data_IF_679605743118
#
_entry.id   IF_679605743118
#
_cell.length_a   1.000
_cell.length_b   1.000
_cell.length_c   1.000
_cell.angle_alpha   90.00
_cell.angle_beta   90.00
_cell.angle_gamma   90.00
#
_symmetry.space_group_name_H-M   'P 1'
#
loop_
_entity.id
_entity.type
_entity.pdbx_description
1 polymer ?
#
# COMPACT_ATOMS: atom_id res chain seq x y z
N UNK A 1 8.99 5.79 -15.38
CA UNK A 1 8.93 4.36 -15.66
C UNK A 1 7.53 3.85 -15.57
N UNK A 2 6.56 4.54 -15.00
CA UNK A 2 5.45 4.30 -15.21
C UNK A 2 4.85 2.85 -14.39
N UNK A 3 5.46 2.66 -13.86
CA UNK A 3 4.91 1.56 -12.45
C UNK A 3 3.84 2.53 -11.08
N UNK A 4 3.10 1.66 -10.97
CA UNK A 4 2.04 2.13 -10.22
C UNK A 4 2.30 1.04 -9.23
N UNK A 5 1.83 1.18 -7.79
CA UNK A 5 2.21 0.87 -6.25
C UNK A 5 0.35 0.95 -5.84
N UNK A 6 0.35 -0.29 -5.73
CA UNK A 6 -1.38 -0.57 -5.06
C UNK A 6 -1.40 -1.85 -4.39
N UNK A 7 -2.84 -1.61 -3.56
CA UNK A 7 -3.12 -3.01 -2.75
C UNK A 7 -3.52 -3.82 -3.78
N UNK A 8 -3.19 -5.43 -3.44
CA UNK A 8 -4.17 -6.24 -4.35
C UNK A 8 -5.40 -6.40 -4.40
N UNK A 9 -6.07 -6.25 -3.31
CA UNK A 9 -7.64 -5.69 -3.46
C UNK A 9 -8.08 -5.05 -4.36
N UNK A 10 -7.38 -3.91 -4.40
CA UNK A 10 -8.09 -2.76 -5.24
C UNK A 10 -8.06 -3.38 -6.89
N UNK A 11 -7.10 -3.90 -7.22
CA UNK A 11 -7.01 -4.89 -8.89
C UNK A 11 -7.16 -6.22 -8.75
N UNK A 12 -7.79 -6.72 -7.88
CA UNK A 12 -8.06 -8.45 -7.59
C UNK A 12 -9.63 -8.61 -8.37
N UNK A 13 -9.22 -9.20 -9.66
CA UNK A 13 -9.88 -10.03 -10.60
C UNK A 13 -9.95 -9.51 -12.03
N UNK A 14 -8.88 -7.97 -11.93
CA UNK A 14 -8.87 -7.30 -13.57
C UNK A 14 -7.58 -7.81 -13.82
N UNK A 15 -7.35 -7.90 -15.33
CA UNK A 15 -5.72 -7.58 -15.91
C UNK A 15 -5.82 -6.49 -16.22
N UNK A 16 -6.29 -5.68 -16.77
CA UNK A 16 -6.19 -4.06 -16.87
C UNK A 16 -7.64 -3.30 -16.33
N UNK A 17 -6.74 -2.01 -15.93
CA UNK A 17 -7.47 -1.32 -14.90
C UNK A 17 -7.43 0.30 -15.96
N UNK A 18 -7.96 1.22 -15.54
CA UNK A 18 -7.98 2.66 -15.91
C UNK A 18 -7.25 3.20 -14.69
N UNK A 19 -6.40 4.39 -15.43
CA UNK A 19 -5.94 4.73 -14.30
C UNK A 19 -5.84 6.27 -14.93
N UNK A 20 -6.54 7.27 -13.71
CA UNK A 20 -6.60 8.59 -14.28
C UNK A 20 -5.07 9.39 -13.28
N UNK A 21 -4.73 10.42 -14.42
CA UNK A 21 -3.67 10.99 -13.85
C UNK A 21 -4.16 12.65 -13.64
N UNK A 22 -2.79 12.65 -12.87
CA UNK A 22 -3.94 14.59 -12.69
C UNK A 22 -4.01 15.09 -13.12
N UNK A 23 -3.25 15.32 -14.49
CA UNK A 23 -3.65 16.23 -15.73
C UNK A 23 -5.54 15.84 -16.21
N UNK A 24 -5.95 15.45 -15.42
CA UNK A 24 -7.37 15.19 -15.97
C UNK A 24 -7.52 13.90 -16.96
N UNK A 25 -6.11 13.15 -17.54
CA UNK A 25 -6.04 12.08 -18.58
C UNK A 25 -6.54 10.37 -17.92
N UNK A 26 -7.21 9.71 -18.51
CA UNK A 26 -7.55 8.40 -17.89
C UNK A 26 -6.56 7.26 -19.20
N UNK A 27 -5.57 6.28 -18.76
CA UNK A 27 -5.01 6.12 -19.58
C UNK A 27 -5.25 4.16 -19.34
N UNK A 28 -5.10 2.98 -20.10
CA UNK A 28 -4.84 1.91 -19.20
C UNK A 28 -3.89 1.83 -19.04
N UNK A 29 -4.09 0.71 -17.77
CA UNK A 29 -2.90 0.04 -16.54
C UNK A 29 -3.30 -1.47 -17.05
N UNK A 30 -1.97 -2.24 -17.15
CA UNK A 30 -1.99 -3.05 -17.18
C UNK A 30 -1.16 -4.04 -15.83
N UNK A 31 -2.15 -4.66 -15.43
CA UNK A 31 -2.08 -5.70 -13.45
C UNK A 31 -0.87 -6.28 -14.27
N UNK A 32 0.71 -6.27 -13.66
CA UNK A 32 1.60 -6.62 -14.04
C UNK A 32 2.20 -7.94 -12.82
N UNK A 33 1.57 -7.78 -11.51
CA UNK A 33 2.16 -8.99 -10.87
C UNK A 33 0.82 -8.48 -9.45
N UNK A 34 0.36 -9.39 -8.83
CA UNK A 34 -0.32 -9.41 -7.59
C UNK A 34 0.74 -10.74 -6.22
N UNK A 35 0.65 -9.69 -5.25
CA UNK A 35 0.44 -10.75 -4.08
C UNK A 35 -0.76 -10.81 -2.84
N UNK A 36 -1.19 -11.30 -3.05
CA UNK A 36 -2.36 -11.76 -2.04
C UNK A 36 -1.95 -11.76 -0.71
N UNK A 37 -0.85 -12.41 -0.27
CA UNK A 37 -0.20 -12.68 1.01
C UNK A 37 -0.11 -11.05 2.16
N UNK A 38 0.61 -10.45 1.05
CA UNK A 38 0.72 -9.25 1.41
C UNK A 38 0.12 -7.71 0.67
N UNK A 39 -0.75 -8.20 0.23
CA UNK A 39 -1.81 -7.48 -0.22
C UNK A 39 -1.07 -5.98 -0.77
N UNK A 40 -0.06 -6.35 -1.81
CA UNK A 40 0.66 -5.74 -2.45
C UNK A 40 0.18 -6.21 -4.67
N UNK A 41 0.18 -4.87 -5.00
CA UNK A 41 0.01 -4.76 -6.33
C UNK A 41 0.90 -4.37 -7.27
N UNK A 42 1.05 -4.41 -8.71
CA UNK A 42 1.65 -3.18 -9.36
C UNK A 42 1.02 -3.02 -10.99
N UNK A 43 1.23 -1.90 -11.56
CA UNK A 43 0.51 -1.75 -12.65
C UNK A 43 1.39 -0.95 -13.09
N UNK A 44 1.32 -1.41 -14.30
CA UNK A 44 2.69 -0.97 -15.37
C UNK A 44 1.41 0.17 -16.54
N UNK A 45 1.68 1.96 -16.50
CA UNK A 45 0.78 2.67 -17.33
C UNK A 45 2.19 2.75 -18.83
N UNK A 46 1.55 3.30 -19.99
CA UNK A 46 2.94 3.17 -20.82
C UNK A 46 2.13 4.62 -21.05
N UNK A 47 3.01 5.26 -21.51
CA UNK A 47 2.25 7.39 -21.10
C UNK A 47 4.00 7.92 -21.93
N UNK A 48 3.23 8.45 -22.57
CA UNK A 48 4.10 9.46 -23.53
C UNK A 48 5.06 10.92 -22.43
N UNK A 49 4.13 11.04 -21.33
CA UNK A 49 4.14 12.11 -20.13
C UNK A 49 5.20 11.68 -19.60
N UNK A 50 6.01 12.85 -19.26
CA UNK A 50 7.20 12.50 -18.33
C UNK A 50 6.74 12.65 -16.68
N UNK A 51 6.03 11.10 -16.25
CA UNK A 51 5.49 11.29 -14.84
C UNK A 51 6.22 11.14 -13.21
N UNK A 52 5.54 12.21 -12.99
CA UNK A 52 6.47 12.22 -11.63
C UNK A 52 6.54 11.46 -10.59
N UNK A 53 7.49 11.34 -10.19
CA UNK A 53 8.10 9.58 -9.62
C UNK A 53 8.15 10.09 -7.70
N UNK A 54 7.39 9.22 -7.17
CA UNK A 54 7.32 9.43 -5.54
C UNK A 54 9.04 8.75 -5.09
N UNK A 55 9.47 9.51 -4.14
CA UNK A 55 10.42 9.48 -3.60
C UNK A 55 10.00 8.32 -2.57
N UNK A 56 10.56 7.70 -2.09
CA UNK A 56 10.84 6.61 -1.67
C UNK A 56 11.65 6.90 0.33
N UNK A 57 10.89 7.25 1.20
CA UNK A 57 11.75 7.18 2.32
C UNK A 57 12.27 5.92 3.50
N UNK A 58 12.10 6.07 4.66
CA UNK A 58 13.01 4.99 5.18
C UNK A 58 11.80 4.81 5.97
N UNK A 59 10.88 3.36 6.12
CA UNK A 59 9.85 3.07 6.98
C UNK A 59 10.26 2.79 8.39
N UNK A 60 11.51 2.13 8.64
CA UNK A 60 12.48 1.80 9.59
C UNK A 60 13.08 3.13 10.34
N UNK A 61 13.21 4.41 10.35
CA UNK A 61 13.68 5.08 10.74
C UNK A 61 12.41 6.64 11.45
N UNK A 62 11.16 5.62 11.16
CA UNK A 62 10.00 6.37 11.79
C UNK A 62 10.15 6.27 13.34
N UNK A 63 9.95 7.38 13.43
CA UNK A 63 9.11 7.69 14.93
C UNK A 63 7.77 7.68 15.50
N UNK A 64 7.09 7.44 16.71
CA UNK A 64 5.93 7.74 17.20
C UNK A 64 5.71 9.03 17.50
N UNK A 65 4.52 9.69 16.99
CA UNK A 65 4.43 10.97 17.31
C UNK A 65 4.64 11.45 16.01
N UNK A 66 5.47 11.30 14.92
CA UNK A 66 5.41 11.76 13.68
C UNK A 66 4.23 12.28 12.97
N UNK A 67 4.59 12.82 11.97
CA UNK A 67 3.68 13.97 11.42
C UNK A 67 3.32 12.43 10.08
N UNK A 68 2.30 11.86 10.34
CA UNK A 68 1.88 11.38 9.01
C UNK A 68 0.66 11.68 8.20
N UNK A 69 0.53 11.77 6.43
CA UNK A 69 0.41 12.53 5.79
C UNK A 69 -0.77 11.07 4.93
N UNK A 70 -1.72 10.61 4.92
CA UNK A 70 -2.10 9.80 3.94
C UNK A 70 -3.12 10.28 2.90
N UNK A 71 -2.68 10.21 1.52
CA UNK A 71 -3.42 10.11 0.21
C UNK A 71 -4.10 9.10 -0.48
N UNK A 72 -4.97 9.37 -0.81
CA UNK A 72 -5.26 8.85 -1.62
C UNK A 72 -6.77 8.96 -2.50
N UNK A 73 -7.88 7.98 -2.78
CA UNK A 73 -8.55 8.37 -3.49
C UNK A 73 -10.54 7.88 -3.27
N UNK A 74 -10.92 8.71 -1.68
CA UNK A 74 -11.89 8.08 -1.27
C UNK A 74 -13.00 8.17 -2.29
N UNK A 75 -13.87 7.52 -2.40
CA UNK A 75 -15.70 7.44 -2.71
C UNK A 75 -15.72 8.04 -4.31
N UNK A 76 -14.34 7.52 -5.03
CA UNK A 76 -14.38 7.91 -6.24
C UNK A 76 -13.68 9.24 -6.76
N UNK A 77 -13.77 9.31 -8.20
CA UNK A 77 -12.99 10.42 -8.96
C UNK A 77 -13.17 11.74 -8.63
N UNK A 78 -14.57 12.21 -8.04
CA UNK A 78 -14.76 13.21 -7.57
C UNK A 78 -14.07 13.78 -6.57
N UNK A 79 -13.41 12.85 -5.39
CA UNK A 79 -12.42 13.17 -4.39
C UNK A 79 -11.23 12.71 -4.47
N UNK A 80 -10.87 12.82 -5.87
CA UNK A 80 -8.98 12.43 -5.86
C UNK A 80 -8.16 13.79 -5.42
N UNK A 81 -7.20 12.82 -5.03
CA UNK A 81 -6.20 13.52 -3.68
C UNK A 81 -6.58 14.05 -2.70
N UNK A 82 -7.79 13.43 -1.73
CA UNK A 82 -8.08 13.57 -0.69
C UNK A 82 -6.66 13.47 0.09
N UNK A 83 -6.39 14.24 0.81
CA UNK A 83 -5.39 14.20 1.92
C UNK A 83 -6.18 14.06 3.42
N UNK A 84 -5.45 12.75 4.33
CA UNK A 84 -5.71 13.08 5.55
C UNK A 84 -4.69 13.18 6.65
N UNK A 85 -4.32 13.82 7.30
CA UNK A 85 -3.03 14.00 8.69
C UNK A 85 -3.30 13.69 9.94
N UNK A 86 -2.47 12.85 10.33
CA UNK A 86 -2.59 12.27 11.80
C UNK A 86 -1.16 12.23 12.03
N UNK A 87 -0.84 11.73 12.69
CA UNK A 87 0.66 10.95 13.53
C UNK A 87 0.88 9.99 13.31
N UNK A 88 2.24 9.45 13.59
CA UNK A 88 2.54 7.56 13.50
C UNK A 88 2.02 7.16 14.97
N UNK A 89 0.62 6.60 15.09
CA UNK A 89 0.20 6.40 16.83
C UNK A 89 1.36 5.16 17.21
N UNK A 90 1.49 3.77 16.32
CA UNK A 90 2.59 2.74 17.00
C UNK A 90 3.20 1.82 15.62
N UNK A 91 4.32 1.95 15.95
CA UNK A 91 5.01 1.23 14.51
C UNK A 91 4.78 -0.62 15.36
N UNK A 92 5.39 -1.42 14.35
CA UNK A 92 6.18 -3.00 14.25
C UNK A 92 4.31 -3.89 14.90
N UNK A 93 3.13 -2.99 14.11
CA UNK A 93 2.09 -4.31 14.77
C UNK A 93 1.60 -4.92 14.06
N UNK A 94 1.44 -6.29 15.07
CA UNK A 94 0.99 -7.66 14.70
C UNK A 94 -0.87 -7.47 14.75
N UNK A 95 -1.40 -8.05 13.91
CA UNK A 95 -2.83 -8.27 14.18
C UNK A 95 -3.10 -9.66 13.93
N UNK A 96 -3.62 -10.42 15.07
CA UNK A 96 -3.90 -11.90 15.16
C UNK A 96 -5.03 -12.28 14.48
N UNK A 97 -5.58 -11.61 13.67
CA UNK A 97 -6.74 -11.98 13.09
C UNK A 97 -6.59 -11.70 11.26
N UNK A 98 -5.63 -11.53 11.13
CA UNK A 98 -5.29 -11.31 9.86
C UNK A 98 -3.85 -11.95 9.12
N UNK A 99 -3.29 -12.88 8.73
CA UNK A 99 -2.28 -13.81 7.42
C UNK A 99 -1.73 -12.18 7.29
N UNK A 100 -0.99 -11.83 7.83
CA UNK A 100 0.02 -10.75 8.13
C UNK A 100 1.44 -10.74 7.94
N UNK A 101 1.87 -10.92 6.92
CA UNK A 101 3.45 -11.29 6.65
C UNK A 101 4.36 -9.94 7.44
N UNK A 102 3.98 -8.66 7.10
CA UNK A 102 4.19 -7.62 7.77
C UNK A 102 3.75 -6.85 8.68
N UNK A 103 4.93 -6.29 9.44
CA UNK A 103 4.56 -5.36 10.77
C UNK A 103 3.99 -4.47 10.34
N UNK A 104 3.25 -3.71 10.70
CA UNK A 104 1.70 -2.72 10.20
C UNK A 104 2.73 -0.95 10.38
N UNK A 105 2.57 -0.89 10.54
CA UNK A 105 2.76 0.95 10.57
C UNK A 105 0.74 1.15 11.08
N UNK A 106 0.80 1.60 12.52
CA UNK A 106 -0.51 2.61 12.78
C UNK A 106 -0.47 4.27 12.36
N UNK A 107 -1.47 4.38 12.36
CA UNK A 107 -1.60 6.07 11.70
C UNK A 107 -3.40 6.53 12.93
N UNK A 108 -2.97 7.72 13.13
CA UNK A 108 -4.42 8.17 13.26
C UNK A 108 -5.25 9.16 12.13
N UNK A 109 -4.64 9.18 11.31
CA UNK A 109 -4.99 10.10 9.92
C UNK A 109 -5.96 8.92 9.50
N UNK A 110 -6.80 9.76 8.93
CA UNK A 110 -8.49 8.78 8.44
C UNK A 110 -7.87 7.93 7.31
N UNK A 111 -7.42 6.30 7.69
CA UNK A 111 -7.85 5.58 6.74
C UNK A 111 -9.11 4.87 6.13
N UNK A 112 -9.74 5.41 4.85
CA UNK A 112 -10.98 4.40 4.98
C UNK A 112 -11.44 3.99 3.19
N UNK A 113 -11.97 3.26 2.93
CA UNK A 113 -11.99 2.54 1.71
C UNK A 113 -11.84 3.49 0.58
N UNK A 114 -10.96 3.69 -0.33
CA UNK A 114 -10.54 4.45 -1.37
C UNK A 114 -9.41 5.13 -1.22
N UNK A 115 -8.70 4.99 0.36
CA UNK A 115 -7.39 5.34 0.56
C UNK A 115 -6.22 4.13 0.27
N UNK A 116 -6.68 3.05 0.05
CA UNK A 116 -5.86 1.71 -0.11
C UNK A 116 -5.47 2.12 -1.31
N UNK A 117 -4.12 0.89 -1.37
CA UNK A 117 -3.20 1.41 -2.29
C UNK A 117 -2.41 2.92 -2.45
N UNK A 118 -3.19 3.89 -1.74
CA UNK A 118 -2.30 5.15 -1.75
C UNK A 118 -1.01 5.01 -0.83
N UNK A 119 -0.41 6.13 -0.90
CA UNK A 119 0.87 6.45 0.19
C UNK A 119 0.39 7.17 1.63
N UNK A 120 1.06 6.87 2.49
CA UNK A 120 1.30 7.29 3.70
C UNK A 120 2.85 8.32 3.64
N UNK A 121 2.72 9.29 3.90
CA UNK A 121 3.59 10.32 3.57
C UNK A 121 4.56 11.05 4.93
N UNK A 122 5.46 11.16 4.94
CA UNK A 122 5.78 12.29 6.18
C UNK A 122 5.95 13.75 5.76
N UNK A 123 6.38 14.22 6.67
CA UNK A 123 5.48 16.15 6.31
C UNK A 123 7.05 16.83 5.18
N UNK A 124 8.15 15.93 5.00
CA UNK A 124 8.94 16.11 4.08
C UNK A 124 8.45 15.21 2.58
N UNK A 125 7.24 14.69 2.47
CA UNK A 125 7.23 14.13 1.56
C UNK A 125 7.60 12.75 0.70
N UNK A 126 8.75 12.34 1.75
CA UNK A 126 8.77 11.19 1.43
C UNK A 126 7.60 9.88 1.69
N UNK A 127 7.19 8.64 0.50
CA UNK A 127 6.51 7.94 1.24
C UNK A 127 7.14 6.50 1.88
N UNK A 128 6.61 6.62 2.92
CA UNK A 128 6.95 5.54 4.21
C UNK A 128 6.32 4.20 4.48
N UNK A 129 4.57 4.36 3.56
CA UNK A 129 3.65 3.29 3.68
C UNK A 129 3.15 3.28 2.50
N UNK A 130 2.68 2.02 2.50
CA UNK A 130 1.12 1.86 1.47
C UNK A 130 -0.10 2.10 2.40
N UNK A 131 -1.01 2.60 2.36
CA UNK A 131 -2.44 2.57 2.95
C UNK A 131 -3.63 1.28 2.65
N UNK A 132 -3.69 0.53 3.83
CA UNK A 132 -4.63 -0.26 3.44
C UNK A 132 -6.29 -0.41 4.37
N UNK A 133 -7.33 0.14 3.46
CA UNK A 133 -8.66 -0.05 4.80
C UNK A 133 -9.04 -1.18 4.74
N UNK A 134 -8.59 -2.71 4.41
CA UNK A 134 -9.06 -3.81 4.77
C UNK A 134 -8.71 -4.24 5.88
N UNK A 135 -7.24 -3.70 6.40
CA UNK A 135 -6.41 -3.83 7.24
C UNK A 135 -7.42 -3.04 8.96
N UNK A 136 -8.38 -2.41 8.62
CA UNK A 136 -9.23 -1.42 9.35
C UNK A 136 -10.33 -2.00 10.43
N UNK A 137 -10.43 -2.15 11.41
CA UNK A 137 -11.68 -2.82 11.66
C UNK A 137 -12.60 -1.61 12.07
N UNK A 138 -13.77 -2.09 11.00
CA UNK A 138 -14.89 -1.45 10.81
C UNK A 138 -15.68 -1.19 12.14
N UNK A 139 -15.59 0.04 12.11
CA UNK A 139 -16.26 1.10 13.76
C UNK A 139 -15.49 1.09 14.77
N UNK A 140 -13.96 1.24 14.12
CA UNK A 140 -12.80 1.69 15.07
C UNK A 140 -12.55 2.65 14.63
N UNK A 141 -13.03 4.07 14.97
CA UNK A 141 -12.05 5.05 14.36
C UNK A 141 -10.80 5.57 14.82
N UNK A 142 -9.88 6.48 14.23
CA UNK A 142 -8.54 7.09 14.85
C UNK A 142 -7.61 5.88 14.29
N UNK A 143 -7.88 4.22 14.13
CA UNK A 143 -6.75 3.32 13.98
C UNK A 143 -6.51 3.13 12.45
N UNK A 144 -5.48 3.80 11.66
CA UNK A 144 -5.31 2.96 10.19
C UNK A 144 -3.86 2.32 10.51
N UNK A 145 -4.05 1.51 9.49
CA UNK A 145 -3.16 1.02 8.99
C UNK A 145 -2.08 0.71 7.39
N UNK A 146 -1.12 1.11 7.41
CA UNK A 146 -0.14 0.89 6.26
C UNK A 146 0.77 0.05 6.97
N UNK A 147 1.42 -0.70 5.32
CA UNK A 147 2.59 -1.16 5.20
C UNK A 147 3.61 -1.16 4.74
N UNK A 148 4.59 -0.51 5.69
CA UNK A 148 5.61 -0.41 5.59
C UNK A 148 6.57 -0.75 4.40
N UNK A 149 7.39 1.10 4.57
CA UNK A 149 7.95 0.52 2.55
C UNK A 149 8.70 -0.04 2.64
N UNK A 150 9.68 -0.20 3.75
CA UNK A 150 11.07 -0.77 3.71
C UNK A 150 10.45 -2.62 3.41
N UNK A 151 9.63 -2.80 3.77
CA UNK A 151 8.63 -4.34 3.63
C UNK A 151 8.24 -4.56 2.42
N UNK A 152 8.02 -3.28 1.56
CA UNK A 152 7.21 -3.35 0.47
C UNK A 152 8.38 -3.73 -0.71
N UNK A 153 9.28 -2.79 -0.68
CA UNK A 153 10.46 -2.30 -1.75
C UNK A 153 10.64 -4.23 -2.57
N UNK A 154 11.15 -5.12 -1.91
CA UNK A 154 11.58 -6.19 -2.12
C UNK A 154 10.23 -6.65 -2.99
N UNK A 155 9.27 -6.76 -2.50
CA UNK A 155 7.74 -7.47 -3.16
C UNK A 155 7.79 -6.42 -4.34
N UNK A 156 7.33 -5.53 -4.33
CA UNK A 156 7.36 -4.66 -5.46
C UNK A 156 8.48 -4.97 -6.70
N UNK A 157 9.87 -4.86 -6.46
CA UNK A 157 10.49 -5.31 -7.17
C UNK A 157 10.78 -7.23 -7.65
N UNK A 158 9.88 -7.94 -6.89
CA UNK A 158 9.46 -9.19 -7.61
C UNK A 158 8.24 -8.77 -8.33
N UNK A 159 7.52 -8.16 -8.14
CA UNK A 159 6.37 -8.16 -8.79
C UNK A 159 6.46 -7.58 -10.18
N UNK A 160 7.32 -6.58 -10.10
CA UNK A 160 7.64 -5.80 -11.61
C UNK A 160 8.61 -7.00 -12.39
N UNK A 161 9.27 -7.61 -12.02
CA UNK A 161 10.80 -8.54 -12.56
C UNK A 161 9.91 -9.73 -12.87
N UNK A 162 8.97 -10.61 -12.43
CA UNK A 162 8.58 -11.89 -12.23
C UNK A 162 7.30 -12.25 -12.48
N UNK A 163 6.87 -10.51 -12.15
CA UNK A 163 5.28 -11.06 -11.95
C UNK A 163 4.56 -11.43 -10.70
N UNK A 164 5.36 -11.98 -10.13
CA UNK A 164 4.94 -12.74 -8.86
C UNK A 164 5.91 -12.82 -7.55
N UNK A 165 5.69 -13.14 -6.71
CA UNK A 165 7.01 -13.24 -5.43
C UNK A 165 6.97 -14.66 -5.35
N UNK A 166 8.13 -15.13 -5.41
CA UNK A 166 8.79 -16.24 -5.31
C UNK A 166 9.17 -16.31 -3.85
N UNK A 167 8.44 -17.65 -2.79
CA UNK A 167 8.71 -17.69 -1.50
C UNK A 167 9.41 -18.89 -1.55
N UNK A 168 10.26 -19.50 -0.41
CA UNK A 168 11.20 -20.66 -0.01
C UNK A 168 10.02 -21.28 1.41
N UNK A 169 9.27 -22.37 0.81
CA UNK A 169 8.58 -23.20 1.16
C UNK A 169 9.26 -24.39 2.32
N UNK A 170 9.39 -24.56 3.42
CA UNK A 170 9.73 -25.70 4.34
C UNK A 170 8.42 -26.80 4.58
N UNK A 171 8.57 -27.33 3.60
CA UNK A 171 7.51 -28.77 3.99
C UNK A 171 7.19 -29.37 5.03
N UNK A 172 7.47 -29.00 6.36
CA UNK A 172 7.16 -29.49 7.84
C UNK A 172 6.04 -29.02 8.61
N UNK A 173 5.54 -30.30 8.92
CA UNK A 173 4.18 -30.12 9.56
C UNK A 173 4.78 -30.31 11.69
N UNK A 174 4.53 -29.03 12.29
CA UNK A 174 4.69 -28.92 13.30
C UNK A 174 3.06 -29.75 14.04
N UNK A 175 3.53 -30.68 14.83
CA UNK A 175 2.20 -31.43 15.51
C UNK A 175 2.61 -30.55 16.78
N UNK A 176 1.29 -30.13 17.28
CA UNK A 176 1.66 -29.42 18.90
C UNK A 176 1.35 -31.01 19.70
N UNK A 177 2.48 -31.03 20.91
CA UNK A 177 2.11 -31.84 21.67
C UNK A 177 1.38 -31.06 22.49
N UNK A 178 0.03 -32.05 22.54
CA UNK A 178 -0.76 -32.09 23.73
C UNK A 178 -0.55 -32.39 25.46
#
# INVERSE_FOLDING_TARGET
RGYIVTNNHVVSGSKEVNVSLSNGQTVPGKVVGTDASTDLAVVKIDSSDSLPVAVLGDSDALQIGETAIAIGNPLGLEFQGTVTVGVISALNRSLDDIDQRFKLIQTDAAINPGNSGGALVTADGKVVGINSAKISKEGIEGMGFSIPINQAKGIIEQLIANGKVVRAYLGVYAADKD
#
